data_IF_533857494780
#
_entry.id   IF_533857494780
#
_cell.length_a   1.000
_cell.length_b   1.000
_cell.length_c   1.000
_cell.angle_alpha   90.00
_cell.angle_beta   90.00
_cell.angle_gamma   90.00
#
_symmetry.space_group_name_H-M   'P 1'
#
loop_
_entity.id
_entity.type
_entity.pdbx_description
1 polymer ?
#
# COMPACT_ATOMS: atom_id res chain seq x y z
N UNK A 1 0.58 30.83 9.65
CA UNK A 1 -0.22 29.18 9.65
C UNK A 1 0.78 28.35 10.04
N UNK A 2 1.03 27.55 10.56
CA UNK A 2 2.03 26.69 11.19
C UNK A 2 1.71 25.68 10.24
N UNK A 3 3.33 25.02 9.59
CA UNK A 3 3.77 24.26 8.54
C UNK A 3 3.33 22.36 9.53
N UNK A 4 3.38 22.32 10.88
CA UNK A 4 3.26 21.51 11.49
C UNK A 4 2.21 21.74 12.20
N UNK A 5 1.45 21.17 13.05
CA UNK A 5 0.04 21.44 14.09
C UNK A 5 0.14 20.13 14.97
N UNK A 6 0.22 19.86 15.96
CA UNK A 6 0.00 18.66 16.59
C UNK A 6 -0.91 19.37 17.75
N UNK A 7 -2.41 17.98 17.72
CA UNK A 7 -3.12 18.80 18.62
C UNK A 7 -3.84 17.17 19.22
N UNK A 8 -3.73 17.71 20.92
CA UNK A 8 -3.40 16.43 21.87
C UNK A 8 -3.35 15.19 21.68
N UNK A 9 -2.20 14.79 20.92
CA UNK A 9 -1.43 13.85 20.73
C UNK A 9 -1.76 12.68 21.79
N UNK A 10 -2.15 11.39 21.26
CA UNK A 10 -2.03 10.24 22.57
C UNK A 10 -1.19 9.00 22.09
N UNK A 11 -0.31 8.73 22.32
CA UNK A 11 -0.05 7.02 21.94
C UNK A 11 0.19 6.19 23.10
N UNK A 12 -0.64 5.12 22.58
CA UNK A 12 -0.54 4.16 23.61
C UNK A 12 -0.51 2.79 22.98
N UNK A 13 0.24 2.00 23.86
CA UNK A 13 0.92 0.66 23.15
C UNK A 13 0.59 -0.19 24.52
N UNK A 14 -0.15 -1.25 24.06
CA UNK A 14 -1.15 -1.72 25.16
C UNK A 14 -1.47 -1.51 26.00
N UNK A 15 -0.95 -1.28 27.82
CA UNK A 15 -1.00 -0.95 28.58
C UNK A 15 -0.48 0.60 29.21
N UNK A 16 0.60 0.63 27.76
CA UNK A 16 1.79 2.20 28.39
C UNK A 16 0.82 3.03 27.64
N UNK A 17 0.75 4.45 28.54
CA UNK A 17 0.79 5.55 27.54
C UNK A 17 2.00 6.38 27.40
N UNK A 18 2.53 6.26 25.94
CA UNK A 18 3.81 6.61 26.06
C UNK A 18 3.73 8.07 25.11
N UNK A 19 2.85 8.58 24.88
CA UNK A 19 2.37 9.92 24.95
C UNK A 19 0.93 10.38 25.49
N UNK A 20 0.73 11.50 26.06
CA UNK A 20 -0.63 11.47 26.66
C UNK A 20 -0.90 13.04 26.45
N UNK A 21 -1.58 13.55 25.22
CA UNK A 21 -2.42 15.03 25.09
C UNK A 21 -1.24 15.87 24.68
N UNK A 22 -0.39 15.43 23.72
CA UNK A 22 0.96 16.90 23.32
C UNK A 22 0.39 17.40 22.24
N UNK A 23 0.27 18.97 22.35
CA UNK A 23 -0.17 20.12 21.69
C UNK A 23 1.15 20.76 21.48
N UNK A 24 1.62 21.15 20.02
CA UNK A 24 2.76 22.13 19.63
C UNK A 24 2.04 22.79 18.49
N UNK A 25 2.63 23.59 17.78
CA UNK A 25 2.93 24.43 16.56
C UNK A 25 4.16 24.26 15.95
N UNK A 26 4.35 24.62 14.85
CA UNK A 26 6.00 24.48 14.07
C UNK A 26 5.59 25.54 13.37
N UNK A 27 6.13 27.10 13.21
CA UNK A 27 5.77 28.19 12.31
C UNK A 27 6.89 26.99 11.05
N UNK A 28 6.75 27.96 9.87
CA UNK A 28 7.30 28.50 8.35
C UNK A 28 8.22 28.44 8.54
N UNK A 29 9.79 28.31 8.59
CA UNK A 29 11.18 28.30 8.55
C UNK A 29 11.87 28.53 9.84
N UNK A 30 11.20 27.77 10.93
CA UNK A 30 11.61 27.57 12.02
C UNK A 30 12.31 26.28 12.27
N UNK A 31 13.29 26.75 13.18
CA UNK A 31 14.33 25.10 13.97
C UNK A 31 13.33 25.16 15.59
N UNK A 32 12.57 24.41 14.97
CA UNK A 32 11.73 23.85 16.48
C UNK A 32 12.25 22.16 17.14
N UNK A 33 12.52 22.17 18.23
CA UNK A 33 13.57 21.22 19.20
C UNK A 33 12.49 20.62 19.76
N UNK A 34 12.45 19.09 20.37
CA UNK A 34 11.64 18.74 21.30
C UNK A 34 12.52 17.54 22.26
N UNK A 35 12.88 18.21 23.46
CA UNK A 35 13.96 17.87 23.82
C UNK A 35 13.07 16.87 25.63
N UNK A 36 14.13 15.92 26.42
CA UNK A 36 13.45 15.72 27.34
C UNK A 36 14.49 14.31 27.89
N UNK A 37 14.38 13.94 28.62
CA UNK A 37 14.81 13.12 29.35
C UNK A 37 14.94 11.60 28.47
N UNK A 38 15.79 10.67 28.82
CA UNK A 38 15.59 9.01 28.02
C UNK A 38 13.99 8.57 28.41
N UNK A 39 13.67 8.16 27.42
CA UNK A 39 11.81 7.43 27.75
C UNK A 39 10.74 8.73 27.71
N UNK A 40 11.30 9.85 27.79
CA UNK A 40 10.33 10.58 27.61
C UNK A 40 9.00 10.97 26.65
N UNK A 41 8.75 10.03 25.35
CA UNK A 41 8.27 9.99 24.23
C UNK A 41 8.79 10.43 22.84
N UNK A 42 9.76 11.22 23.33
CA UNK A 42 10.45 11.93 21.93
C UNK A 42 10.32 11.41 20.50
N UNK A 43 10.82 10.72 20.14
CA UNK A 43 10.77 9.38 18.90
C UNK A 43 9.25 8.78 19.04
N UNK A 44 8.62 8.75 19.93
CA UNK A 44 7.43 8.19 19.80
C UNK A 44 6.33 9.39 18.67
N UNK A 45 6.77 10.57 19.51
CA UNK A 45 6.09 11.80 18.86
C UNK A 45 6.47 11.52 17.20
N UNK A 46 7.89 11.64 16.65
CA UNK A 46 8.26 11.58 15.58
C UNK A 46 7.85 10.63 14.95
N UNK A 47 7.89 9.48 15.82
CA UNK A 47 7.42 8.01 14.86
C UNK A 47 5.65 8.17 14.29
N UNK A 48 4.50 9.10 15.15
CA UNK A 48 3.20 9.65 14.87
C UNK A 48 3.41 10.80 13.51
N UNK A 49 4.44 11.78 13.57
CA UNK A 49 4.23 12.24 12.92
C UNK A 49 4.58 11.86 11.46
N UNK A 50 5.36 10.92 11.54
CA UNK A 50 5.64 10.66 9.98
C UNK A 50 5.01 9.39 9.74
N UNK A 51 4.15 9.07 10.25
CA UNK A 51 2.91 7.93 10.03
C UNK A 51 3.71 6.59 9.82
N UNK A 52 4.83 6.23 10.86
CA UNK A 52 5.39 4.87 11.36
C UNK A 52 4.79 4.45 12.55
N UNK A 53 3.74 5.40 13.18
CA UNK A 53 2.46 5.13 13.96
C UNK A 53 1.41 5.91 13.59
N UNK A 54 0.16 5.15 14.10
CA UNK A 54 -1.09 5.97 14.05
C UNK A 54 -1.49 6.72 15.23
N UNK A 55 -1.80 7.62 15.85
CA UNK A 55 -2.83 8.09 16.95
C UNK A 55 -3.33 7.41 17.45
N UNK A 56 -3.00 6.88 19.26
CA UNK A 56 -4.41 6.58 19.31
C UNK A 56 -4.97 7.20 19.51
N UNK A 57 -5.00 8.65 19.96
CA UNK A 57 -6.16 9.89 19.77
C UNK A 57 -5.38 11.12 19.39
N UNK A 58 -6.03 12.18 19.73
CA UNK A 58 -5.13 13.40 18.75
C UNK A 58 -5.53 13.47 17.12
N UNK A 59 -4.94 14.69 16.91
CA UNK A 59 -4.89 15.26 15.20
C UNK A 59 -3.29 15.71 15.05
N UNK A 60 -2.97 15.23 13.74
CA UNK A 60 -1.82 15.67 13.22
C UNK A 60 -2.25 16.64 11.83
N UNK A 61 -1.94 18.04 11.70
CA UNK A 61 -2.20 18.49 10.16
C UNK A 61 -0.72 19.15 10.07
N UNK A 62 -0.57 18.72 8.69
CA UNK A 62 0.62 19.38 7.66
C UNK A 62 -0.08 20.40 6.88
N UNK A 63 0.18 22.15 7.01
CA UNK A 63 0.16 23.24 5.88
C UNK A 63 -2.02 23.13 6.54
N UNK A 64 -2.33 22.85 7.57
CA UNK A 64 -3.61 22.48 7.78
C UNK A 64 -4.23 21.32 7.18
N UNK A 65 -3.82 20.94 6.59
CA UNK A 65 -4.46 20.15 6.12
C UNK A 65 -4.47 18.44 7.17
N UNK A 66 -5.24 17.62 7.01
CA UNK A 66 -5.46 16.21 7.79
C UNK A 66 -4.05 15.59 7.60
N UNK A 67 -2.86 15.25 8.07
CA UNK A 67 -1.57 14.26 7.63
C UNK A 67 -2.26 12.81 7.23
N UNK A 68 -3.55 12.99 7.00
CA UNK A 68 -4.20 11.34 6.16
C UNK A 68 -4.65 11.47 5.05
N UNK A 69 -4.21 10.29 4.49
CA UNK A 69 -4.56 10.18 3.36
C UNK A 69 -6.38 10.22 2.89
N UNK A 70 -7.24 11.15 2.03
CA UNK A 70 -8.44 11.37 1.96
C UNK A 70 -8.98 9.67 1.19
N UNK A 71 -10.32 9.67 1.62
CA UNK A 71 -11.17 8.82 0.59
C UNK A 71 -11.05 9.02 -0.97
N UNK A 72 -10.31 9.03 -1.89
CA UNK A 72 -10.78 9.41 -3.24
C UNK A 72 -11.52 8.40 -4.08
N UNK A 73 -12.27 8.98 -5.14
CA UNK A 73 -12.78 8.40 -5.74
C UNK A 73 -11.69 7.70 -6.40
N UNK A 74 -10.74 7.05 -6.79
CA UNK A 74 -9.81 6.10 -7.31
C UNK A 74 -9.79 5.69 -6.18
N UNK A 75 -9.56 5.34 -4.51
CA UNK A 75 -9.69 4.04 -3.79
C UNK A 75 -10.87 3.89 -4.05
N UNK A 76 -11.97 4.00 -4.23
CA UNK A 76 -13.50 3.24 -4.21
C UNK A 76 -12.78 2.29 -5.27
N UNK A 77 -12.24 2.87 -6.55
CA UNK A 77 -12.13 2.13 -7.91
C UNK A 77 -11.59 1.08 -7.41
N UNK A 78 -10.31 1.35 -7.16
CA UNK A 78 -9.52 0.28 -6.27
C UNK A 78 -10.04 -0.63 -5.70
N UNK A 79 -11.00 -0.47 -4.49
CA UNK A 79 -11.35 -1.95 -3.97
C UNK A 79 -12.93 -2.48 -4.79
N UNK A 80 -12.98 -1.30 -5.63
CA UNK A 80 -14.03 -2.07 -6.60
C UNK A 80 -13.78 -3.01 -7.54
N UNK A 81 -12.13 -2.89 -8.27
CA UNK A 81 -11.81 -3.65 -9.38
C UNK A 81 -11.25 -4.66 -8.29
N UNK A 82 -10.54 -4.74 -7.49
CA UNK A 82 -10.16 -5.97 -6.46
C UNK A 82 -11.21 -6.80 -6.15
N UNK A 83 -12.46 -6.43 -5.77
CA UNK A 83 -13.19 -7.01 -5.57
C UNK A 83 -13.99 -8.05 -7.08
N UNK A 84 -13.81 -6.82 -8.27
CA UNK A 84 -14.36 -7.97 -8.99
C UNK A 84 -13.48 -8.59 -9.58
N UNK A 85 -12.28 -8.57 -10.05
CA UNK A 85 -10.49 -9.50 -9.75
C UNK A 85 -10.85 -11.11 -8.77
N UNK A 86 -11.20 -10.34 -7.46
CA UNK A 86 -11.52 -11.71 -6.47
C UNK A 86 -13.27 -12.52 -6.95
N UNK A 87 -13.99 -11.91 -7.62
CA UNK A 87 -15.42 -12.55 -7.88
C UNK A 87 -14.96 -13.20 -8.85
N UNK A 88 -14.25 -12.88 -9.79
CA UNK A 88 -13.45 -13.39 -10.91
C UNK A 88 -12.79 -14.59 -10.93
N UNK A 89 -11.87 -14.54 -9.85
CA UNK A 89 -10.81 -15.80 -9.65
C UNK A 89 -12.17 -16.77 -8.30
N UNK A 90 -13.17 -16.46 -7.47
CA UNK A 90 -13.87 -17.86 -7.06
C UNK A 90 -14.73 -18.28 -8.17
N UNK A 91 -15.54 -17.52 -8.76
CA UNK A 91 -16.45 -17.72 -10.12
C UNK A 91 -15.52 -19.47 -10.82
N UNK A 92 -14.37 -19.04 -11.16
CA UNK A 92 -13.83 -20.09 -11.86
C UNK A 92 -13.36 -21.44 -11.13
N UNK A 93 -12.79 -20.93 -9.88
CA UNK A 93 -12.62 -22.05 -8.33
C UNK A 93 -14.30 -22.61 -8.29
N UNK A 94 -15.26 -21.64 -8.70
CA UNK A 94 -16.56 -22.07 -8.12
C UNK A 94 -16.79 -23.80 -9.29
N UNK A 95 -17.02 -22.92 -10.44
CA UNK A 95 -16.99 -23.26 -11.82
C UNK A 95 -16.60 -24.65 -11.45
N UNK A 96 -15.53 -24.82 -11.63
CA UNK A 96 -13.97 -25.59 -12.30
C UNK A 96 -13.47 -25.23 -13.62
N UNK A 97 -12.41 -25.02 -13.72
CA UNK A 97 -11.96 -24.41 -14.81
C UNK A 97 -11.65 -25.92 -16.07
N UNK A 98 -11.54 -26.91 -15.86
CA UNK A 98 -11.51 -28.07 -16.33
C UNK A 98 -12.75 -28.72 -16.99
N UNK A 99 -14.08 -28.68 -16.15
CA UNK A 99 -15.09 -29.17 -16.79
C UNK A 99 -15.98 -27.74 -17.75
N UNK A 100 -15.47 -26.40 -17.53
CA UNK A 100 -16.23 -25.20 -18.27
C UNK A 100 -14.93 -25.78 -19.48
N UNK A 101 -14.01 -25.85 -19.57
CA UNK A 101 -13.10 -26.16 -20.92
C UNK A 101 -13.34 -26.80 -21.76
N UNK A 102 -13.87 -27.93 -20.94
CA UNK A 102 -13.89 -29.39 -22.08
C UNK A 102 -15.61 -29.14 -22.68
N UNK A 103 -16.64 -28.08 -21.93
CA UNK A 103 -17.86 -27.83 -22.50
C UNK A 103 -17.76 -26.69 -23.50
N UNK A 104 -16.66 -25.87 -23.66
CA UNK A 104 -17.06 -24.72 -23.98
C UNK A 104 -15.77 -24.66 -24.94
N UNK A 105 -14.63 -25.74 -25.06
CA UNK A 105 -13.96 -25.94 -26.29
C UNK A 105 -13.80 -27.47 -26.73
N UNK A 106 -13.40 -28.37 -26.39
CA UNK A 106 -13.61 -29.48 -26.55
C UNK A 106 -14.42 -30.41 -27.14
N UNK A 107 -15.61 -30.41 -26.91
CA UNK A 107 -16.68 -30.92 -27.06
C UNK A 107 -17.58 -29.77 -28.30
N UNK A 108 -17.09 -28.58 -28.79
CA UNK A 108 -18.00 -28.10 -29.71
C UNK A 108 -16.49 -28.27 -31.23
N UNK A 109 -15.59 -28.66 -30.72
CA UNK A 109 -14.67 -29.43 -31.97
C UNK A 109 -14.71 -31.06 -32.15
N UNK A 110 -14.94 -31.56 -30.97
CA UNK A 110 -15.13 -33.09 -31.33
C UNK A 110 -16.13 -33.41 -32.44
N UNK A 111 -17.36 -32.59 -32.26
CA UNK A 111 -18.74 -32.48 -33.15
C UNK A 111 -18.18 -31.94 -33.99
N UNK A 112 -17.12 -32.01 -34.96
CA UNK A 112 -16.96 -31.27 -36.38
C UNK A 112 -16.89 -29.93 -36.58
N UNK A 113 -16.59 -28.70 -35.90
CA UNK A 113 -16.38 -27.64 -35.81
C UNK A 113 -15.08 -27.60 -36.37
N UNK A 114 -14.91 -27.42 -37.28
CA UNK A 114 -13.35 -27.53 -38.02
C UNK A 114 -12.88 -25.85 -37.79
N UNK A 115 -13.73 -25.65 -37.24
CA UNK A 115 -12.67 -23.81 -36.84
C UNK A 115 -13.11 -23.20 -34.92
N UNK A 116 -12.14 -22.98 -34.83
CA UNK A 116 -12.31 -22.68 -33.32
C UNK A 116 -13.22 -21.41 -33.20
N UNK A 117 -15.00 -21.21 -33.09
CA UNK A 117 -15.31 -20.12 -33.03
C UNK A 117 -15.91 -19.63 -31.88
N UNK A 118 -15.45 -18.44 -31.80
CA UNK A 118 -15.71 -17.80 -30.32
C UNK A 118 -17.23 -17.74 -30.08
N UNK A 119 -18.05 -17.61 -31.08
CA UNK A 119 -19.80 -17.74 -30.44
C UNK A 119 -20.00 -18.82 -30.38
N UNK A 120 -20.04 -20.24 -30.74
CA UNK A 120 -20.37 -21.26 -30.50
C UNK A 120 -19.47 -21.95 -29.20
N UNK A 121 -18.14 -21.23 -28.55
CA UNK A 121 -17.49 -21.57 -27.47
C UNK A 121 -18.76 -20.87 -26.67
N UNK A 122 -18.69 -19.84 -27.06
CA UNK A 122 -19.73 -18.69 -26.20
C UNK A 122 -20.89 -19.57 -25.37
N UNK A 123 -21.81 -20.05 -26.66
CA UNK A 123 -22.78 -20.64 -26.35
C UNK A 123 -22.80 -21.64 -25.80
N UNK A 124 -21.76 -22.59 -25.99
CA UNK A 124 -21.66 -24.00 -24.91
C UNK A 124 -21.19 -23.52 -23.61
N UNK A 125 -20.43 -22.52 -23.39
CA UNK A 125 -20.58 -22.16 -22.08
C UNK A 125 -21.91 -21.74 -21.53
N UNK A 126 -22.33 -20.96 -21.87
CA UNK A 126 -23.54 -20.49 -21.07
C UNK A 126 -24.58 -21.77 -21.32
N UNK A 127 -24.76 -22.50 -21.66
CA UNK A 127 -25.69 -23.79 -21.98
C UNK A 127 -24.73 -24.43 -20.83
N UNK A 128 -23.64 -25.10 -20.56
CA UNK A 128 -22.79 -25.62 -19.90
C UNK A 128 -23.56 -24.55 -18.11
N UNK A 129 -23.10 -22.98 -17.76
CA UNK A 129 -23.56 -22.58 -16.69
C UNK A 129 -25.28 -22.63 -16.65
N UNK A 130 -25.70 -22.73 -17.42
CA UNK A 130 -27.38 -23.16 -17.29
C UNK A 130 -27.55 -24.48 -17.17
N UNK A 131 -26.65 -25.51 -17.15
CA UNK A 131 -27.14 -26.79 -16.94
C UNK A 131 -27.64 -27.41 -17.70
N UNK A 132 -27.53 -26.80 -19.31
CA UNK A 132 -28.40 -27.19 -20.33
C UNK A 132 -27.83 -29.34 -20.65
N UNK A 133 -28.43 -29.45 -21.39
CA UNK A 133 -28.03 -30.87 -22.10
C UNK A 133 -26.77 -30.91 -23.20
N UNK A 134 -26.48 -31.76 -23.60
CA UNK A 134 -25.57 -31.38 -24.49
C UNK A 134 -25.72 -32.57 -25.48
N UNK A 135 -25.59 -32.49 -26.88
CA UNK A 135 -25.50 -33.78 -27.82
C UNK A 135 -24.03 -33.99 -27.63
N UNK A 136 -23.91 -35.42 -28.03
CA UNK A 136 -22.31 -35.63 -28.62
C UNK A 136 -22.61 -36.81 -29.35
N UNK A 137 -21.68 -36.80 -30.56
CA UNK A 137 -21.27 -37.92 -31.84
C UNK A 137 -20.34 -38.90 -31.15
N UNK A 138 -21.41 -40.16 -31.06
CA UNK A 138 -20.26 -41.29 -30.66
C UNK A 138 -19.05 -41.99 -31.27
N UNK A 139 -17.55 -41.53 -30.92
CA UNK A 139 -16.84 -42.21 -31.48
C UNK A 139 -16.72 -43.39 -32.19
N UNK A 140 -17.73 -44.67 -31.93
CA UNK A 140 -17.58 -45.20 -32.97
C UNK A 140 -19.07 -45.98 -33.11
N UNK A 141 -19.76 -45.24 -34.62
CA UNK A 141 -21.23 -45.49 -35.33
C UNK A 141 -21.43 -43.84 -35.10
N UNK A 142 -22.73 -44.41 -36.42
CA UNK A 142 -23.83 -43.21 -36.17
C UNK A 142 -24.62 -42.65 -35.21
N UNK A 143 -24.51 -42.94 -33.95
CA UNK A 143 -25.30 -42.80 -33.31
C UNK A 143 -24.75 -41.71 -32.34
N UNK A 144 -26.10 -40.54 -32.40
CA UNK A 144 -26.12 -39.41 -31.32
C UNK A 144 -25.95 -39.56 -29.75
N UNK A 145 -25.75 -39.22 -28.58
CA UNK A 145 -25.93 -39.06 -27.25
C UNK A 145 -26.09 -37.90 -26.83
N UNK A 146 -27.47 -37.90 -25.83
CA UNK A 146 -28.09 -36.57 -25.02
C UNK A 146 -26.89 -36.77 -23.75
N UNK A 147 -26.21 -35.96 -23.44
CA UNK A 147 -25.39 -35.98 -21.90
C UNK A 147 -25.24 -34.94 -21.46
N UNK A 148 -24.96 -34.85 -20.11
CA UNK A 148 -25.24 -33.72 -19.13
C UNK A 148 -24.27 -32.66 -20.21
N UNK A 149 -24.23 -31.64 -19.84
CA UNK A 149 -23.58 -30.82 -20.08
C UNK A 149 -21.60 -31.18 -19.86
N UNK A 150 -21.51 -31.50 -18.84
CA UNK A 150 -20.17 -31.74 -18.33
C UNK A 150 -19.96 -33.19 -19.03
N UNK A 151 -20.60 -33.94 -19.65
CA UNK A 151 -20.75 -35.43 -20.27
C UNK A 151 -20.22 -36.29 -19.36
N UNK A 152 -20.57 -36.45 -18.39
CA UNK A 152 -20.33 -37.23 -16.69
C UNK A 152 -21.80 -38.35 -17.15
N UNK A 153 -22.81 -38.10 -17.63
CA UNK A 153 -23.64 -38.90 -17.49
C UNK A 153 -24.52 -38.85 -18.65
N UNK A 154 -25.11 -39.81 -19.30
CA UNK A 154 -26.17 -40.64 -20.68
C UNK A 154 -27.29 -40.28 -20.48
N UNK A 155 -27.92 -39.53 -21.06
CA UNK A 155 -29.56 -39.51 -20.56
C UNK A 155 -29.94 -40.98 -21.85
N UNK A 156 -30.11 -40.72 -22.84
CA UNK A 156 -30.22 -41.33 -24.37
C UNK A 156 -29.58 -41.18 -25.91
N UNK A 157 -30.20 -42.23 -26.58
CA UNK A 157 -29.12 -41.98 -27.69
C UNK A 157 -29.82 -42.27 -29.09
N UNK A 158 -29.67 -41.25 -30.06
CA UNK A 158 -30.38 -41.01 -31.05
C UNK A 158 -29.62 -41.50 -31.90
N UNK A 159 -30.61 -42.15 -32.98
CA UNK A 159 -30.02 -42.69 -34.46
C UNK A 159 -29.34 -41.45 -35.70
N UNK A 160 -29.61 -40.50 -35.19
CA UNK A 160 -29.31 -38.98 -36.35
C UNK A 160 -29.32 -37.95 -35.42
N UNK A 161 -28.46 -36.69 -35.96
CA UNK A 161 -28.62 -35.88 -35.10
C UNK A 161 -29.86 -34.82 -35.16
N UNK A 162 -30.98 -34.91 -35.58
CA UNK A 162 -31.49 -34.01 -35.82
C UNK A 162 -32.96 -34.95 -34.55
N UNK A 163 -32.87 -36.32 -34.18
CA UNK A 163 -33.64 -36.72 -33.13
C UNK A 163 -32.43 -36.04 -32.09
N UNK A 164 -31.68 -36.18 -31.99
CA UNK A 164 -30.60 -35.89 -30.97
C UNK A 164 -30.93 -34.68 -30.37
N UNK A 165 -31.28 -33.58 -30.82
CA UNK A 165 -31.57 -32.72 -30.59
C UNK A 165 -33.09 -32.24 -30.53
N UNK A 166 -34.09 -33.16 -30.74
CA UNK A 166 -35.16 -32.99 -30.10
C UNK A 166 -35.69 -33.44 -29.08
N UNK A 167 -34.93 -34.51 -29.20
CA UNK A 167 -34.66 -34.96 -27.20
C UNK A 167 -34.24 -34.39 -26.47
N UNK A 168 -32.98 -33.59 -26.63
CA UNK A 168 -31.86 -32.59 -25.72
C UNK A 168 -32.94 -31.29 -25.43
N UNK A 169 -34.09 -31.16 -26.43
CA UNK A 169 -34.55 -29.92 -25.96
C UNK A 169 -36.14 -30.39 -25.33
N UNK A 170 -36.51 -31.25 -25.56
CA UNK A 170 -37.66 -31.95 -24.99
C UNK A 170 -36.90 -31.93 -23.23
N UNK A 171 -35.87 -33.03 -22.97
CA UNK A 171 -35.34 -33.06 -21.38
C UNK A 171 -34.90 -31.99 -20.49
N UNK A 172 -34.37 -30.54 -21.81
CA UNK A 172 -33.76 -29.33 -21.43
C UNK A 172 -35.01 -28.83 -20.46
N UNK A 173 -36.30 -28.28 -21.64
CA UNK A 173 -37.48 -27.83 -21.51
C UNK A 173 -37.67 -28.22 -19.78
N UNK A 174 -37.72 -30.47 -19.60
CA UNK A 174 -38.33 -30.83 -18.45
C UNK A 174 -37.34 -30.13 -17.77
N UNK A 175 -36.20 -30.03 -17.74
CA UNK A 175 -35.26 -29.21 -16.26
C UNK A 175 -35.57 -28.06 -15.88
N UNK A 176 -35.98 -26.94 -16.89
CA UNK A 176 -35.99 -25.77 -16.65
C UNK A 176 -37.69 -25.48 -15.56
N UNK A 177 -38.44 -26.02 -16.50
CA UNK A 177 -39.81 -26.34 -15.54
C UNK A 177 -40.23 -27.24 -14.05
N UNK A 178 -40.24 -26.61 -13.08
CA UNK A 178 -40.36 -26.90 -11.79
C UNK A 178 -41.50 -27.89 -11.72
N UNK A 179 -42.64 -27.31 -12.26
CA UNK A 179 -43.99 -27.98 -11.81
C UNK A 179 -44.26 -28.74 -13.65
N UNK A 180 -43.56 -28.95 -14.63
CA UNK A 180 -43.43 -29.74 -15.50
C UNK A 180 -43.23 -31.69 -15.04
N UNK A 181 -44.40 -31.83 -15.04
CA UNK A 181 -44.15 -33.73 -14.28
C UNK A 181 -43.69 -34.28 -15.42
N UNK A 182 -42.47 -34.95 -15.18
CA UNK A 182 -41.32 -36.25 -15.52
C UNK A 182 -42.43 -37.36 -16.38
N UNK A 183 -43.75 -36.90 -17.08
CA UNK A 183 -44.48 -38.39 -17.87
C UNK A 183 -43.52 -38.21 -18.48
N UNK A 184 -42.27 -39.42 -18.39
CA UNK A 184 -41.94 -40.45 -19.18
C UNK A 184 -42.47 -41.81 -18.88
N UNK A 185 -43.42 -42.04 -18.77
CA UNK A 185 -44.15 -43.71 -18.99
C UNK A 185 -43.46 -44.40 -19.09
N UNK A 186 -42.30 -44.43 -19.93
CA UNK A 186 -41.42 -45.44 -20.73
C UNK A 186 -40.29 -45.61 -20.06
N UNK A 187 -39.77 -44.53 -19.11
CA UNK A 187 -38.27 -44.61 -18.89
C UNK A 187 -38.23 -44.12 -17.37
N UNK A 188 -38.97 -44.65 -16.26
CA UNK A 188 -38.29 -43.89 -14.60
C UNK A 188 -37.16 -43.94 -14.49
N UNK A 189 -36.68 -44.41 -14.84
CA UNK A 189 -34.82 -43.86 -14.71
C UNK A 189 -34.72 -42.92 -14.90
N UNK A 190 -35.01 -42.43 -16.64
CA UNK A 190 -34.70 -40.95 -16.96
C UNK A 190 -34.99 -39.98 -16.24
N UNK A 191 -36.33 -40.09 -15.96
CA UNK A 191 -36.66 -39.52 -15.19
C UNK A 191 -36.07 -39.04 -13.51
N UNK A 192 -35.60 -40.21 -12.76
CA UNK A 192 -34.91 -40.40 -11.71
C UNK A 192 -33.16 -39.40 -11.76
N UNK A 193 -33.09 -39.87 -13.04
CA UNK A 193 -31.27 -38.72 -13.76
C UNK A 193 -31.59 -37.25 -13.53
N UNK A 194 -32.82 -37.10 -13.99
CA UNK A 194 -32.85 -35.94 -14.44
C UNK A 194 -33.65 -34.75 -13.39
N UNK A 195 -34.61 -35.54 -12.28
CA UNK A 195 -34.48 -34.83 -11.15
C UNK A 195 -33.26 -34.64 -10.20
N UNK A 196 -32.51 -35.96 -10.30
CA UNK A 196 -31.12 -35.64 -9.64
C UNK A 196 -30.08 -34.63 -10.16
N UNK A 197 -30.23 -34.53 -11.65
CA UNK A 197 -29.25 -33.77 -12.38
C UNK A 197 -30.33 -32.04 -12.14
N UNK A 198 -31.46 -32.14 -11.78
CA UNK A 198 -31.98 -31.06 -11.31
C UNK A 198 -31.64 -30.26 -10.01
N UNK A 199 -31.49 -31.07 -9.15
CA UNK A 199 -30.92 -30.60 -7.88
C UNK A 199 -29.34 -30.57 -7.60
N UNK A 200 -28.37 -31.31 -8.17
CA UNK A 200 -27.26 -30.80 -9.03
C UNK A 200 -27.13 -29.43 -9.48
N UNK A 201 -27.72 -28.97 -10.64
CA UNK A 201 -27.73 -27.79 -10.93
C UNK A 201 -28.05 -26.63 -9.78
N UNK A 202 -29.29 -27.09 -9.50
CA UNK A 202 -29.47 -25.44 -8.47
C UNK A 202 -28.85 -25.69 -7.31
N UNK A 203 -27.86 -26.39 -6.56
CA UNK A 203 -26.83 -26.60 -5.65
C UNK A 203 -25.58 -26.16 -6.77
N UNK A 204 -24.89 -26.32 -7.26
CA UNK A 204 -23.94 -26.01 -8.14
C UNK A 204 -24.15 -24.38 -8.35
N UNK A 205 -25.41 -23.69 -9.14
CA UNK A 205 -25.74 -22.28 -9.07
C UNK A 205 -25.71 -21.70 -8.10
N UNK A 206 -26.16 -22.26 -6.79
CA UNK A 206 -26.37 -21.50 -5.24
C UNK A 206 -24.62 -21.17 -4.74
N UNK A 207 -23.88 -22.02 -5.04
CA UNK A 207 -22.11 -22.27 -5.17
C UNK A 207 -21.64 -21.49 -5.51
N UNK A 208 -21.62 -21.17 -6.74
CA UNK A 208 -21.82 -20.27 -7.52
C UNK A 208 -21.43 -18.93 -7.59
N UNK A 209 -22.97 -18.51 -7.31
CA UNK A 209 -23.18 -16.85 -6.61
C UNK A 209 -22.92 -16.94 -5.75
N UNK A 210 -22.74 -17.55 -4.64
CA UNK A 210 -22.22 -17.41 -3.22
C UNK A 210 -20.66 -17.47 -3.54
N UNK A 211 -19.73 -18.22 -3.57
CA UNK A 211 -18.89 -17.84 -4.10
C UNK A 211 -18.38 -16.49 -5.04
N UNK A 212 -18.91 -16.22 -5.76
CA UNK A 212 -18.71 -14.89 -6.54
C UNK A 212 -18.96 -13.91 -6.14
N UNK A 213 -20.00 -13.45 -5.44
CA UNK A 213 -20.50 -12.60 -4.21
C UNK A 213 -19.80 -12.48 -3.23
N UNK A 214 -19.31 -13.52 -1.94
CA UNK A 214 -18.17 -13.89 -1.24
C UNK A 214 -17.14 -13.23 -1.81
N UNK A 215 -16.31 -13.53 -2.88
CA UNK A 215 -15.08 -12.87 -3.89
C UNK A 215 -15.43 -11.42 -3.76
N UNK A 216 -16.65 -11.00 -4.32
CA UNK A 216 -16.25 -9.45 -4.74
C UNK A 216 -16.68 -8.40 -3.14
N UNK A 217 -17.29 -9.34 -2.31
CA UNK A 217 -17.42 -8.51 -0.81
C UNK A 217 -16.22 -8.14 -0.31
N UNK A 218 -15.31 -9.97 0.01
CA UNK A 218 -13.61 -10.11 0.51
C UNK A 218 -12.94 -9.25 -0.17
N UNK A 219 -12.84 -9.20 -1.07
CA UNK A 219 -11.85 -8.78 -2.22
C UNK A 219 -11.84 -7.06 -1.97
N UNK A 220 -13.36 -6.41 -2.25
CA UNK A 220 -13.47 -5.15 -2.04
C UNK A 220 -13.45 -4.73 -0.16
N UNK A 221 -13.74 -5.58 0.40
CA UNK A 221 -13.83 -5.07 1.88
C UNK A 221 -12.54 -5.71 2.70
N UNK A 222 -11.48 -6.25 1.91
CA UNK A 222 -10.11 -6.50 2.35
C UNK A 222 -9.05 -5.28 1.98
N UNK A 223 -9.76 -4.76 0.54
CA UNK A 223 -8.50 -3.88 -0.38
C UNK A 223 -8.87 -2.36 0.54
N UNK A 224 -10.02 -2.34 1.40
CA UNK A 224 -10.54 -0.78 1.64
C UNK A 224 -10.15 -1.16 3.62
N UNK A 225 -9.91 -2.15 3.87
CA UNK A 225 -9.59 -2.29 5.36
C UNK A 225 -8.02 -1.81 4.89
N UNK A 226 -7.36 -2.62 4.39
CA UNK A 226 -6.00 -2.17 3.98
C UNK A 226 -5.67 -0.64 4.15
N UNK A 227 -6.83 0.25 2.92
CA UNK A 227 -6.68 1.76 2.72
C UNK A 227 -6.68 2.19 4.02
N UNK A 228 -7.24 1.77 4.78
CA UNK A 228 -8.05 1.99 6.23
C UNK A 228 -6.32 2.27 7.04
N UNK A 229 -6.15 1.19 7.15
CA UNK A 229 -4.88 0.73 7.77
C UNK A 229 -3.70 1.88 7.24
N UNK A 230 -3.67 2.11 6.20
CA UNK A 230 -2.39 3.11 5.64
C UNK A 230 -2.85 4.29 5.09
N UNK A 231 -3.83 4.88 5.99
CA UNK A 231 -4.49 6.27 5.77
C UNK A 231 -3.01 7.14 6.07
N UNK A 232 -2.28 7.01 7.18
CA UNK A 232 -1.04 7.49 7.55
C UNK A 232 0.45 6.73 7.07
N UNK A 233 0.27 7.00 5.68
CA UNK A 233 1.53 5.59 5.27
C UNK A 233 2.86 6.78 5.13
N UNK A 234 4.17 6.47 5.31
CA UNK A 234 5.21 7.22 5.30
C UNK A 234 5.37 8.17 4.00
N UNK A 235 5.40 7.42 3.42
CA UNK A 235 4.96 7.90 1.88
C UNK A 235 4.22 8.69 1.19
N UNK A 236 3.29 8.50 1.68
CA UNK A 236 2.22 9.30 1.33
C UNK A 236 2.54 10.88 2.03
N UNK A 237 3.16 11.08 3.58
CA UNK A 237 3.49 12.39 4.32
C UNK A 237 4.80 12.57 3.69
N UNK A 238 5.65 11.97 2.79
CA UNK A 238 6.99 12.04 2.43
C UNK A 238 6.46 12.74 0.41
N UNK A 239 5.19 12.70 0.34
CA UNK A 239 4.47 13.09 -0.64
C UNK A 239 4.17 14.41 -0.37
N UNK A 240 3.97 14.95 0.53
CA UNK A 240 3.43 15.87 1.04
C UNK A 240 4.20 16.89 1.32
N UNK A 241 5.78 16.36 1.45
CA UNK A 241 7.11 17.71 2.03
C UNK A 241 7.54 17.35 2.93
N UNK A 242 7.30 16.04 3.70
CA UNK A 242 7.89 15.70 5.15
C UNK A 242 8.72 14.53 4.49
N UNK A 243 10.34 15.40 5.16
CA UNK A 243 11.40 14.20 5.25
C UNK A 243 12.00 13.74 6.58
N UNK A 244 12.48 12.47 6.76
CA UNK A 244 12.92 12.09 8.08
C UNK A 244 14.39 11.32 8.20
N UNK A 245 14.95 12.05 8.66
CA UNK A 245 16.35 11.41 8.79
C UNK A 245 16.30 10.36 10.60
N UNK A 246 17.20 9.37 10.42
CA UNK A 246 16.78 8.23 11.82
C UNK A 246 18.06 8.99 12.47
N UNK A 247 17.38 8.47 13.79
CA UNK A 247 18.82 7.95 15.12
C UNK A 247 20.17 7.08 14.34
N UNK A 248 19.96 5.75 14.04
CA UNK A 248 21.02 5.09 12.92
C UNK A 248 21.10 5.66 11.70
N UNK A 249 22.29 5.48 11.49
CA UNK A 249 22.41 6.12 9.74
C UNK A 249 21.70 5.23 8.42
N UNK A 250 20.86 5.02 7.96
CA UNK A 250 20.20 4.50 6.93
C UNK A 250 20.60 4.79 5.81
N UNK A 251 21.66 4.52 5.52
CA UNK A 251 22.65 4.93 3.82
C UNK A 251 22.71 3.41 2.84
N UNK A 252 22.42 3.46 1.69
CA UNK A 252 22.55 2.03 0.66
C UNK A 252 24.16 2.38 0.22
N UNK A 253 24.94 1.60 1.38
CA UNK A 253 26.36 1.64 1.83
C UNK A 253 27.22 0.99 0.53
N UNK A 254 26.24 0.22 -0.34
CA UNK A 254 27.53 -0.23 -1.51
C UNK A 254 27.44 0.66 -2.31
N UNK A 255 26.14 1.93 -2.56
CA UNK A 255 26.16 2.88 -3.68
C UNK A 255 27.41 3.94 -3.60
N UNK A 256 26.82 4.73 -4.39
CA UNK A 256 27.55 6.03 -4.46
C UNK A 256 27.14 7.29 -3.74
N UNK A 257 27.66 7.99 -2.94
CA UNK A 257 27.36 9.15 -2.41
C UNK A 257 26.04 9.83 -3.56
N UNK A 258 26.34 10.10 -4.78
CA UNK A 258 25.94 10.82 -5.90
C UNK A 258 23.69 9.48 -6.21
N UNK A 259 24.40 8.24 -6.16
CA UNK A 259 23.60 7.58 -6.07
C UNK A 259 22.47 7.75 -5.03
N UNK A 260 22.95 7.66 -3.72
CA UNK A 260 22.27 7.76 -2.81
C UNK A 260 20.91 9.18 -2.48
N UNK A 261 21.95 10.08 -2.74
CA UNK A 261 21.11 11.50 -3.40
C UNK A 261 20.17 10.92 -4.53
N UNK A 262 20.52 10.70 -5.49
CA UNK A 262 19.44 10.80 -6.70
C UNK A 262 17.83 9.68 -6.50
N UNK A 263 18.13 8.68 -5.59
CA UNK A 263 17.47 7.97 -4.79
C UNK A 263 15.93 8.94 -3.89
N UNK A 264 16.93 10.01 -3.53
CA UNK A 264 15.58 10.66 -3.03
C UNK A 264 15.18 11.69 -3.46
N UNK A 265 15.89 12.00 -5.00
CA UNK A 265 15.12 12.35 -6.33
C UNK A 265 14.39 12.10 -7.19
N UNK A 266 14.10 10.43 -6.53
CA UNK A 266 13.46 9.67 -7.66
C UNK A 266 11.81 10.15 -7.81
N UNK A 267 11.38 10.65 -7.04
CA UNK A 267 10.02 11.38 -7.04
C UNK A 267 9.85 12.64 -8.17
N UNK A 268 11.09 13.60 -8.32
CA UNK A 268 11.17 14.12 -9.27
C UNK A 268 11.51 13.88 -10.71
N UNK A 269 11.89 12.69 -11.17
CA UNK A 269 12.45 11.77 -11.88
C UNK A 269 10.99 11.36 -12.66
N UNK A 270 10.14 12.04 -13.55
CA UNK A 270 8.69 11.26 -13.69
C UNK A 270 8.94 10.46 -15.17
N UNK A 271 9.30 9.44 -15.17
CA UNK A 271 9.97 8.11 -15.79
C UNK A 271 8.59 7.21 -15.85
N UNK A 272 8.25 6.60 -16.99
CA UNK A 272 7.52 5.10 -17.03
C UNK A 272 8.57 4.52 -16.90
N UNK A 273 8.46 2.75 -16.14
CA UNK A 273 9.47 2.04 -16.34
C UNK A 273 9.68 1.29 -17.95
N UNK A 274 8.95 1.35 -19.06
CA UNK A 274 9.39 1.60 -19.82
C UNK A 274 10.36 2.26 -20.69
N UNK A 275 10.25 3.84 -20.74
CA UNK A 275 11.14 4.66 -21.19
C UNK A 275 12.67 4.46 -20.12
N UNK A 276 12.47 4.19 -19.15
CA UNK A 276 13.89 3.66 -18.44
C UNK A 276 14.30 2.61 -19.33
N UNK A 277 13.62 1.37 -19.51
CA UNK A 277 14.30 0.56 -19.83
C UNK A 277 14.78 0.57 -21.54
N UNK A 278 13.74 1.14 -22.64
CA UNK A 278 14.18 1.55 -23.63
C UNK A 278 15.33 3.07 -23.49
N UNK A 279 15.55 3.59 -22.54
CA UNK A 279 16.78 4.53 -21.95
C UNK A 279 16.48 5.55 -23.49
N UNK A 280 14.98 6.18 -23.65
CA UNK A 280 14.44 7.49 -24.43
C UNK A 280 15.44 8.55 -24.48
N UNK A 281 15.86 9.40 -25.27
CA UNK A 281 16.70 10.47 -24.90
C UNK A 281 16.16 11.77 -24.30
N UNK A 282 14.83 11.63 -23.92
CA UNK A 282 14.06 12.54 -23.14
C UNK A 282 14.19 11.77 -21.19
N UNK A 283 14.29 10.22 -21.33
CA UNK A 283 14.97 10.22 -19.79
C UNK A 283 16.22 10.18 -19.74
N UNK A 284 17.36 10.05 -20.61
CA UNK A 284 18.84 10.19 -20.12
C UNK A 284 19.14 11.75 -19.85
N UNK A 285 18.30 12.94 -20.71
CA UNK A 285 18.22 14.52 -20.08
C UNK A 285 17.61 14.48 -18.60
N UNK A 286 16.62 14.15 -18.63
CA UNK A 286 16.04 13.88 -16.83
C UNK A 286 17.19 12.81 -15.90
N UNK A 287 17.79 12.41 -16.52
CA UNK A 287 18.74 11.99 -15.18
C UNK A 287 20.10 12.68 -15.24
N UNK A 288 20.60 13.21 -16.45
CA UNK A 288 21.71 13.91 -16.82
C UNK A 288 21.40 15.50 -15.64
N UNK A 289 19.90 16.14 -15.50
CA UNK A 289 19.62 17.15 -15.29
C UNK A 289 19.34 16.65 -13.70
N UNK A 290 19.21 15.67 -12.74
CA UNK A 290 19.14 15.03 -11.79
C UNK A 290 20.03 14.91 -11.07
N UNK A 291 21.44 14.41 -11.89
CA UNK A 291 23.15 14.43 -11.52
C UNK A 291 23.33 15.32 -11.01
N UNK A 292 22.98 16.93 -11.84
CA UNK A 292 23.16 18.37 -11.95
C UNK A 292 23.15 18.73 -10.18
N UNK A 293 21.07 18.46 -9.78
CA UNK A 293 21.15 18.96 -9.05
C UNK A 293 21.81 18.18 -7.74
N UNK A 294 21.88 16.85 -7.79
CA UNK A 294 22.63 15.84 -6.77
C UNK A 294 24.02 16.65 -6.42
N UNK A 295 24.85 17.03 -7.60
CA UNK A 295 26.39 17.50 -7.44
C UNK A 295 26.15 19.18 -6.63
N UNK A 296 25.06 19.84 -6.80
CA UNK A 296 24.65 21.31 -6.76
C UNK A 296 24.46 21.13 -4.80
N UNK A 297 23.14 19.94 -4.35
CA UNK A 297 23.06 19.32 -3.06
C UNK A 297 24.20 18.94 -2.42
N UNK A 298 25.10 18.41 -2.60
CA UNK A 298 26.07 17.67 -2.26
C UNK A 298 27.21 18.84 -1.83
N UNK A 299 27.40 20.02 -2.79
CA UNK A 299 28.41 20.98 -2.87
C UNK A 299 27.40 21.66 -1.57
N UNK A 300 26.12 21.72 -1.46
CA UNK A 300 25.91 22.34 -0.25
C UNK A 300 26.11 21.96 1.32
N UNK A 301 25.88 20.59 0.87
CA UNK A 301 26.36 19.37 2.08
C UNK A 301 27.84 19.75 2.42
N UNK A 302 28.62 20.00 2.01
CA UNK A 302 30.20 20.18 1.79
C UNK A 302 30.67 18.77 1.60
N UNK A 303 30.00 18.34 0.86
CA UNK A 303 30.54 17.10 0.21
C UNK A 303 30.85 17.11 -1.69
N UNK A 304 31.31 18.02 -1.78
CA UNK A 304 32.12 18.72 -3.25
C UNK A 304 33.11 17.52 -3.59
N UNK A 305 33.20 16.95 -4.96
CA UNK A 305 34.23 15.80 -5.19
C UNK A 305 33.97 14.57 -4.83
N UNK A 306 32.84 14.34 -4.09
CA UNK A 306 32.52 13.04 -3.41
C UNK A 306 31.50 12.59 -3.97
N UNK A 307 31.07 12.74 -5.09
CA UNK A 307 30.04 12.36 -5.74
C UNK A 307 29.85 10.63 -6.13
N UNK A 308 31.03 10.03 -6.64
CA UNK A 308 31.61 8.95 -7.14
C UNK A 308 31.82 7.60 -6.04
N UNK A 309 32.04 8.66 -4.62
CA UNK A 309 33.47 7.78 -3.76
C UNK A 309 31.23 6.94 -3.04
N UNK A 310 32.18 5.65 -2.64
CA UNK A 310 31.19 4.37 -1.85
C UNK A 310 30.63 5.39 -0.81
N UNK A 311 29.51 5.01 -0.35
CA UNK A 311 28.66 5.88 1.05
C UNK A 311 29.45 5.06 2.13
N UNK A 312 29.77 3.57 2.18
CA UNK A 312 30.09 3.02 3.38
C UNK A 312 32.09 3.99 3.41
N UNK A 313 33.03 4.49 2.69
CA UNK A 313 34.09 4.58 2.80
C UNK A 313 33.84 6.06 3.30
N UNK A 314 32.58 6.94 3.64
CA UNK A 314 32.69 8.32 4.34
C UNK A 314 33.08 8.07 5.63
N UNK A 315 33.45 8.81 5.88
CA UNK A 315 33.94 9.50 7.59
C UNK A 315 32.37 9.23 8.50
N UNK A 316 32.02 9.16 9.80
CA UNK A 316 30.97 9.54 10.25
C UNK A 316 30.26 10.64 10.29
N UNK A 317 31.05 11.82 9.97
CA UNK A 317 30.26 12.99 10.03
C UNK A 317 29.68 13.12 9.09
N UNK A 318 30.30 12.85 7.82
CA UNK A 318 29.99 13.29 6.13
C UNK A 318 28.72 11.75 5.53
N UNK A 319 29.15 10.48 6.36
CA UNK A 319 27.52 10.03 6.35
C UNK A 319 26.48 10.29 6.74
N UNK A 320 26.68 11.41 7.51
CA UNK A 320 25.52 12.08 8.90
C UNK A 320 25.07 13.01 7.68
N UNK A 321 25.59 13.90 7.11
CA UNK A 321 25.57 14.80 6.02
C UNK A 321 24.68 14.33 4.69
N UNK A 322 25.63 12.94 4.10
CA UNK A 322 24.74 12.65 3.09
C UNK A 322 22.99 11.96 3.59
N UNK A 323 22.98 11.43 4.80
CA UNK A 323 21.67 10.87 5.03
C UNK A 323 20.35 12.70 5.04
N UNK A 324 21.28 13.45 5.12
CA UNK A 324 20.30 14.89 5.85
C UNK A 324 20.28 15.35 3.67
N UNK A 325 21.22 15.22 3.25
CA UNK A 325 21.51 15.12 1.48
C UNK A 325 20.15 14.56 1.11
N UNK A 326 20.40 13.27 1.07
CA UNK A 326 19.00 12.29 0.73
C UNK A 326 17.68 12.49 0.81
N UNK A 327 17.51 12.91 2.45
CA UNK A 327 16.22 13.94 2.82
C UNK A 327 15.98 14.84 2.18
N UNK A 328 17.00 15.75 1.93
CA UNK A 328 16.70 17.14 1.27
C UNK A 328 16.37 17.00 -0.26
N UNK A 329 16.91 15.88 -0.49
CA UNK A 329 16.70 15.88 -2.08
C UNK A 329 15.31 15.31 -2.32
N UNK A 330 14.48 15.34 -1.46
CA UNK A 330 13.07 14.79 -1.49
C UNK A 330 12.11 16.16 -2.10
N UNK A 331 13.26 17.50 -1.42
CA UNK A 331 12.47 19.08 -1.76
C UNK A 331 11.09 19.12 -0.63
N UNK A 332 11.94 19.04 0.62
CA UNK A 332 10.70 18.87 1.70
C UNK A 332 10.64 20.37 2.17
N UNK A 333 9.38 20.52 2.70
CA UNK A 333 8.94 21.80 3.55
C UNK A 333 9.34 21.67 4.95
N UNK A 334 9.39 20.05 5.53
CA UNK A 334 9.50 19.96 6.78
C UNK A 334 10.04 18.89 6.89
N UNK A 335 11.73 19.04 7.08
CA UNK A 335 12.92 18.05 7.45
C UNK A 335 12.48 17.66 9.48
N UNK A 336 12.78 16.52 9.87
CA UNK A 336 12.90 16.14 10.68
C UNK A 336 14.37 15.30 11.06
N UNK A 337 14.95 15.73 12.40
CA UNK A 337 15.84 14.88 12.33
C UNK A 337 16.42 14.53 13.97
N UNK A 338 16.44 13.74 13.46
CA UNK A 338 16.32 12.06 14.90
C UNK A 338 18.07 11.85 15.60
N UNK A 339 17.96 12.88 16.46
CA UNK A 339 19.49 13.02 17.09
C UNK A 339 20.54 12.91 16.03
N UNK A 340 20.87 14.27 15.39
CA UNK A 340 22.12 14.23 14.29
C UNK A 340 23.05 14.13 14.83
N UNK A 341 23.34 14.90 15.72
CA UNK A 341 24.53 14.81 16.07
C UNK A 341 25.33 13.64 17.34
N UNK A 342 24.66 12.41 17.08
CA UNK A 342 24.82 11.36 18.07
C UNK A 342 26.25 10.83 17.49
N UNK A 343 27.23 11.08 18.29
CA UNK A 343 28.53 10.22 17.67
C UNK A 343 29.19 11.14 17.26
N UNK A 344 29.20 12.49 16.81
CA UNK A 344 30.13 13.47 16.27
C UNK A 344 30.67 14.14 17.36
N UNK A 345 32.21 14.61 17.03
CA UNK A 345 33.01 15.11 17.46
C UNK A 345 32.73 16.68 17.57
N UNK A 346 33.41 17.68 18.87
CA UNK A 346 32.67 19.11 19.13
C UNK A 346 32.61 19.68 17.82
N UNK A 347 34.25 19.82 16.65
CA UNK A 347 33.91 20.59 15.88
C UNK A 347 33.04 19.87 14.02
N UNK A 348 32.68 18.85 14.30
CA UNK A 348 31.60 18.01 13.42
C UNK A 348 30.40 18.53 14.16
N UNK A 349 29.94 18.95 15.72
CA UNK A 349 28.46 18.96 15.61
C UNK A 349 28.42 20.51 15.61
N UNK A 350 29.45 21.44 15.79
CA UNK A 350 29.29 22.95 15.18
C UNK A 350 29.43 23.07 13.64
N UNK A 351 29.93 22.37 12.98
CA UNK A 351 29.48 21.69 11.11
C UNK A 351 28.14 22.17 10.98
N UNK A 352 27.44 21.03 11.83
CA UNK A 352 26.38 20.30 11.45
C UNK A 352 25.31 21.35 12.06
N UNK A 353 25.55 22.29 12.95
CA UNK A 353 24.72 23.26 13.28
C UNK A 353 24.55 24.47 12.66
N UNK A 354 25.65 24.83 11.89
CA UNK A 354 25.62 25.78 10.56
C UNK A 354 25.17 24.93 10.01
N UNK A 355 25.14 23.76 9.30
CA UNK A 355 24.67 23.27 8.14
C UNK A 355 22.93 23.35 8.22
N UNK A 356 22.57 22.68 9.42
CA UNK A 356 20.80 23.06 9.91
C UNK A 356 20.44 24.86 9.74
N UNK A 357 21.10 25.78 9.92
CA UNK A 357 21.02 27.04 9.72
C UNK A 357 21.15 27.17 8.35
N UNK A 358 21.84 26.85 7.37
CA UNK A 358 22.04 26.83 6.07
C UNK A 358 20.26 26.27 5.52
N UNK A 359 19.79 25.09 5.86
CA UNK A 359 18.79 24.43 5.53
C UNK A 359 17.61 25.42 5.88
N UNK A 360 17.42 25.98 6.90
CA UNK A 360 16.29 26.75 7.46
C UNK A 360 16.61 28.48 6.63
N UNK A 361 17.55 28.68 6.13
CA UNK A 361 17.70 29.91 5.49
C UNK A 361 17.35 29.39 3.65
N UNK A 362 16.92 28.22 3.43
CA UNK A 362 16.54 28.22 2.15
C UNK A 362 15.14 27.93 2.56
N UNK A 363 14.18 28.59 3.42
CA UNK A 363 13.22 28.15 3.63
C UNK A 363 12.45 26.89 4.08
N UNK A 364 13.27 25.84 4.68
CA UNK A 364 12.90 25.05 5.16
C UNK A 364 12.75 24.58 6.86
N UNK A 365 11.32 24.25 7.09
CA UNK A 365 11.03 24.09 8.68
C UNK A 365 11.76 22.68 9.03
N UNK A 366 12.58 23.07 10.16
CA UNK A 366 13.42 21.63 10.81
C UNK A 366 13.05 20.98 12.38
N UNK A 367 12.24 20.34 12.05
CA UNK A 367 11.62 19.65 13.32
C UNK A 367 13.07 18.81 14.06
N UNK A 368 13.66 19.11 15.34
CA UNK A 368 14.64 18.02 15.84
C UNK A 368 14.46 17.79 16.94
N UNK A 369 15.14 16.29 17.18
CA UNK A 369 15.00 15.94 18.75
C UNK A 369 16.51 16.14 18.86
N UNK A 370 17.26 16.36 19.84
CA UNK A 370 18.64 16.01 20.23
C UNK A 370 18.60 16.00 22.37
N UNK A 371 19.85 15.80 22.51
CA UNK A 371 19.75 15.64 23.88
C UNK A 371 21.05 16.70 24.08
N UNK A 372 21.47 17.13 22.73
CA UNK A 372 22.82 17.75 23.18
C UNK A 372 22.35 19.25 23.81
N UNK A 373 22.29 19.43 25.24
CA UNK A 373 21.93 21.11 25.19
C UNK A 373 22.65 22.06 24.39
N UNK A 374 23.70 22.20 24.35
CA UNK A 374 24.57 23.33 24.00
C UNK A 374 23.91 23.15 22.18
N UNK A 375 23.65 22.68 21.56
CA UNK A 375 23.01 22.38 20.03
C UNK A 375 21.91 23.06 20.27
N UNK A 376 21.52 22.11 21.15
CA UNK A 376 19.34 22.83 21.13
C UNK A 376 19.30 24.39 21.29
N UNK A 377 20.04 24.87 22.33
CA UNK A 377 20.16 26.10 22.93
C UNK A 377 20.66 27.34 21.92
N UNK A 378 21.72 26.61 21.21
CA UNK A 378 22.80 27.45 19.54
C UNK A 378 21.80 27.89 18.80
N UNK A 379 20.47 26.69 18.41
CA UNK A 379 19.75 26.35 16.84
C UNK A 379 18.36 27.09 17.11
N UNK A 380 18.01 26.50 18.32
CA UNK A 380 16.17 26.51 18.14
C UNK A 380 15.48 27.99 18.64
N UNK A 381 14.94 27.98 17.66
CA UNK A 381 14.16 29.49 17.67
C UNK A 381 12.77 28.70 18.91
N UNK A 382 12.40 27.66 19.19
CA UNK A 382 11.71 27.19 19.89
C UNK A 382 11.82 26.17 20.22
N UNK A 383 11.55 25.61 21.81
CA UNK A 383 11.96 24.24 22.57
C UNK A 383 10.53 23.98 23.25
N UNK A 384 10.28 23.08 22.87
CA UNK A 384 9.64 21.99 23.75
C UNK A 384 9.73 21.13 24.62
N UNK A 385 9.60 20.82 25.86
CA UNK A 385 10.42 19.84 26.69
C UNK A 385 8.92 18.74 27.34
N UNK A 386 9.88 17.37 26.66
CA UNK A 386 8.94 16.41 27.02
C UNK A 386 9.56 15.84 28.64
N UNK A 387 8.09 15.21 29.67
CA UNK A 387 9.16 14.52 30.61
C UNK A 387 7.66 13.01 30.90
N UNK A 388 7.73 12.01 30.48
CA UNK A 388 6.82 11.08 31.00
C UNK A 388 6.09 10.97 29.82
N UNK A 389 6.07 11.35 28.66
CA UNK A 389 4.95 11.71 27.95
C UNK A 389 4.11 12.98 27.75
N UNK A 390 4.74 13.51 28.35
CA UNK A 390 3.75 15.19 28.46
C UNK A 390 4.48 15.81 28.04
N UNK A 391 4.17 17.55 28.23
CA UNK A 391 4.91 18.51 27.38
C UNK A 391 4.75 19.19 28.62
N UNK A 392 5.84 19.37 29.68
CA UNK A 392 6.10 20.06 30.71
C UNK A 392 6.64 21.66 30.75
N UNK A 393 6.83 21.96 29.17
CA UNK A 393 7.55 23.16 29.10
C UNK A 393 7.45 23.66 27.22
N UNK A 394 7.43 25.02 26.86
CA UNK A 394 7.34 25.00 26.02
C UNK A 394 7.89 26.75 26.03
N UNK A 395 9.22 27.11 25.38
CA UNK A 395 9.05 28.55 25.04
C UNK A 395 10.39 28.63 24.27
N UNK A 396 11.02 29.94 24.15
CA UNK A 396 12.31 30.50 23.57
C UNK A 396 13.49 29.83 24.11
N UNK A 397 15.11 29.46 23.70
CA UNK A 397 15.85 28.69 24.30
C UNK A 397 16.38 29.34 25.76
N UNK A 398 16.34 30.90 26.15
CA UNK A 398 16.63 31.45 26.87
C UNK A 398 15.36 30.91 28.22
N UNK A 399 14.22 31.06 27.97
CA UNK A 399 13.24 30.59 28.80
C UNK A 399 13.51 28.90 29.39
N UNK A 400 13.07 28.62 28.82
CA UNK A 400 13.74 26.75 28.84
C UNK A 400 14.57 26.72 29.75
N UNK A 401 16.43 27.16 29.38
CA UNK A 401 17.58 27.23 30.18
C UNK A 401 17.05 27.66 31.78
N UNK A 402 16.44 28.27 31.97
CA UNK A 402 15.89 29.22 33.26
C UNK A 402 14.54 28.05 34.08
N UNK A 403 13.69 27.00 32.85
CA UNK A 403 12.50 26.90 33.75
C UNK A 403 12.83 25.79 34.67
N UNK A 404 12.36 26.07 35.95
CA UNK A 404 11.85 24.92 37.05
C UNK A 404 12.09 23.64 36.89
N UNK A 405 10.87 22.95 36.19
CA UNK A 405 10.16 22.46 36.51
C UNK A 405 11.13 21.30 34.64
N UNK A 406 11.99 22.27 33.82
CA UNK A 406 13.20 21.59 32.84
C UNK A 406 14.17 21.10 33.73
N UNK A 407 14.32 22.04 34.45
CA UNK A 407 15.49 22.29 35.33
C UNK A 407 15.32 20.63 36.39
N UNK A 408 14.38 20.37 37.48
CA UNK A 408 13.75 19.52 37.90
C UNK A 408 13.78 17.56 37.18
N UNK A 409 13.11 18.05 35.63
CA UNK A 409 13.10 16.71 34.55
C UNK A 409 14.51 16.35 34.46
N UNK A 410 15.41 17.16 34.49
CA UNK A 410 17.15 16.52 34.20
C UNK A 410 17.86 16.27 34.63
N UNK A 411 17.78 17.12 36.00
CA UNK A 411 18.92 16.58 37.44
C UNK A 411 17.82 15.51 38.27
N UNK A 412 16.63 15.43 38.06
CA UNK A 412 15.95 14.90 39.30
C UNK A 412 15.55 15.47 40.09
N UNK A 413 14.16 15.14 40.95
CA UNK A 413 14.30 15.85 42.25
C UNK A 413 15.09 15.40 43.69
N UNK A 414 16.20 16.55 43.17
CA UNK A 414 16.57 16.45 44.81
C UNK A 414 16.03 16.63 45.83
N UNK A 415 16.30 15.66 46.64
CA UNK A 415 15.48 15.73 47.78
C UNK A 415 16.26 17.20 48.32
N UNK A 416 15.59 18.06 48.84
CA UNK A 416 15.79 19.06 49.32
C UNK A 416 15.07 18.71 50.80
N UNK A 417 16.06 18.19 51.79
CA UNK A 417 16.22 17.73 53.08
C UNK A 417 16.30 19.10 53.67
#
# INVERSE_FOLDING_TARGET
MPVLEVEKLTMKFGGITAVDGVDFAVEPGQIYSVIGPNGAGKTTVFNAITGIYNPSDGRIRFEGHSAERPLTFRVLLHCAFVGVLTAILCFFAAVGIEPLWNAAIKRPLANGVDKFSYAESAKAAIAYLNGELAIEKQRRGSRWRIVSAEGSQEFATAANETDARVLRDTFSATLRDPEWPIHTADAPEIATKLDALRTKIRTDQAVVIGATLGGLLLGAAGSFVIWRRSKRSADYLSLQGIARTFQNIRLFQNMTVGENVLIGMHRSIPGGWLSAVLRLPKQRRREAEAATKARELLQFMGLAGRFDDLAKNLPYGDQRRLEIARAMATEPKLILLDEPAAGMNPSETTGLMELIRKIRERGITVLLIEHHMNLVMGISDRIAVLDYGKKIAEGAPAEIAHNPKVIEAYLGKEEVS
#
